data_IF_750371962247
#
_entry.id   IF_750371962247
#
_cell.length_a   1.000
_cell.length_b   1.000
_cell.length_c   1.000
_cell.angle_alpha   90.00
_cell.angle_beta   90.00
_cell.angle_gamma   90.00
#
_symmetry.space_group_name_H-M   'P 1'
#
loop_
_entity.id
_entity.type
_entity.pdbx_description
1 polymer ?
#
# COMPACT_ATOMS: atom_id res chain seq x y z
N UNK A 1 -32.44 53.57 68.03
CA UNK A 1 -31.23 53.87 67.33
C UNK A 1 -29.96 52.75 67.14
N UNK A 2 -29.67 52.23 66.39
CA UNK A 2 -28.32 51.35 65.73
C UNK A 2 -28.30 50.10 66.21
N UNK A 3 -27.72 49.08 65.71
CA UNK A 3 -26.97 48.76 64.29
C UNK A 3 -27.39 47.13 63.58
N UNK A 4 -26.89 46.95 62.50
CA UNK A 4 -26.96 46.20 61.82
C UNK A 4 -26.84 44.52 62.04
N UNK A 5 -27.50 43.83 61.17
CA UNK A 5 -27.15 41.93 60.98
C UNK A 5 -26.14 42.01 60.08
N UNK A 6 -25.10 40.91 60.48
CA UNK A 6 -24.01 40.31 59.40
C UNK A 6 -24.87 38.86 59.25
N UNK A 7 -24.76 38.45 57.73
CA UNK A 7 -24.59 37.08 57.75
C UNK A 7 -23.23 36.81 57.29
N UNK A 8 -22.86 35.56 57.24
CA UNK A 8 -22.43 34.53 56.20
C UNK A 8 -22.75 33.43 56.01
N UNK A 9 -22.86 33.25 54.52
CA UNK A 9 -22.89 31.79 53.69
C UNK A 9 -22.13 30.71 54.02
N UNK A 10 -22.75 29.08 53.46
CA UNK A 10 -21.96 28.33 53.23
C UNK A 10 -22.74 27.17 52.46
N UNK A 11 -23.10 27.68 51.08
CA UNK A 11 -22.54 27.06 50.14
C UNK A 11 -22.05 25.17 50.08
N UNK A 12 -23.41 24.59 49.06
CA UNK A 12 -23.82 23.65 48.34
C UNK A 12 -22.67 22.78 47.61
N UNK A 13 -22.39 21.43 48.16
CA UNK A 13 -21.57 21.04 46.83
C UNK A 13 -21.98 19.85 46.01
N UNK A 14 -22.45 19.72 44.67
CA UNK A 14 -22.72 19.01 44.02
C UNK A 14 -21.41 18.32 43.32
N UNK A 15 -21.34 16.71 43.62
CA UNK A 15 -20.13 16.53 43.33
C UNK A 15 -20.77 16.09 41.36
N UNK A 16 -19.89 16.05 40.63
CA UNK A 16 -20.32 15.15 39.11
C UNK A 16 -19.36 14.34 38.98
N UNK A 17 -19.38 13.16 39.24
CA UNK A 17 -18.58 12.19 38.57
C UNK A 17 -18.52 12.37 37.48
N UNK A 18 -17.65 12.52 36.42
CA UNK A 18 -17.50 12.58 34.67
C UNK A 18 -16.91 11.40 34.87
N UNK A 19 -17.40 10.43 33.42
CA UNK A 19 -17.03 9.13 33.53
C UNK A 19 -16.13 9.48 31.94
N UNK A 20 -14.94 9.31 32.01
CA UNK A 20 -13.75 9.64 31.68
C UNK A 20 -14.10 8.26 30.12
N UNK A 21 -13.97 8.34 28.52
CA UNK A 21 -14.28 7.36 27.87
C UNK A 21 -12.78 7.19 27.45
N UNK A 22 -11.79 6.63 28.01
CA UNK A 22 -10.82 6.50 27.66
C UNK A 22 -10.85 5.65 26.06
N UNK A 23 -10.62 6.43 25.34
CA UNK A 23 -10.70 6.00 23.60
C UNK A 23 -9.07 5.18 23.29
N UNK A 24 -9.35 3.66 23.26
CA UNK A 24 -7.61 3.53 23.09
C UNK A 24 -6.88 3.65 21.75
N UNK A 25 -6.37 4.92 21.87
CA UNK A 25 -5.51 5.03 20.76
C UNK A 25 -4.76 3.74 20.32
N UNK A 26 -5.19 2.52 19.49
CA UNK A 26 -4.24 1.95 18.98
C UNK A 26 -3.20 2.73 18.18
N UNK A 27 -1.76 2.46 18.41
CA UNK A 27 -0.66 2.56 17.55
C UNK A 27 -0.96 2.21 16.09
N UNK A 28 -0.43 3.20 15.11
CA UNK A 28 -0.84 2.62 13.41
C UNK A 28 0.60 1.45 13.25
N UNK A 29 -0.19 0.86 12.78
CA UNK A 29 0.42 -0.50 12.27
C UNK A 29 1.47 0.16 11.32
N UNK A 30 3.17 -0.10 11.67
CA UNK A 30 3.90 0.59 10.46
C UNK A 30 4.38 -0.63 10.63
N UNK A 31 6.00 -0.72 9.57
CA UNK A 31 6.91 -2.06 9.47
C UNK A 31 7.93 -1.93 10.33
N UNK A 32 7.74 -3.99 10.96
CA UNK A 32 8.44 -3.76 11.93
C UNK A 32 9.71 -4.87 11.04
N UNK A 33 10.87 -4.54 11.54
CA UNK A 33 11.97 -5.29 11.04
C UNK A 33 12.21 -6.44 12.09
N UNK A 34 12.58 -7.75 10.96
CA UNK A 34 12.87 -8.88 11.25
C UNK A 34 14.40 -8.49 11.85
N UNK A 35 15.37 -7.96 11.08
CA UNK A 35 16.64 -8.34 11.34
C UNK A 35 17.14 -7.02 11.80
N UNK A 36 18.47 -6.54 12.65
CA UNK A 36 18.90 -5.61 12.49
C UNK A 36 19.34 -4.47 11.59
N UNK A 37 19.01 -3.63 11.45
CA UNK A 37 18.96 -2.79 10.06
C UNK A 37 20.33 -2.88 9.45
N UNK A 38 20.32 -2.54 8.35
CA UNK A 38 21.74 -2.78 7.56
C UNK A 38 21.96 -1.15 7.99
N UNK A 39 23.96 -1.15 7.95
CA UNK A 39 24.36 -0.58 7.97
C UNK A 39 24.07 0.43 6.88
N UNK A 40 24.55 1.89 7.19
CA UNK A 40 24.50 3.11 6.54
C UNK A 40 23.20 3.84 6.80
N UNK A 41 21.88 2.53 6.94
CA UNK A 41 20.51 2.85 7.16
C UNK A 41 20.51 3.49 8.36
N UNK A 42 19.36 4.44 8.29
CA UNK A 42 18.32 4.96 10.03
C UNK A 42 17.22 4.68 9.90
N UNK A 43 16.38 4.61 10.40
CA UNK A 43 15.21 3.75 11.03
C UNK A 43 14.64 5.36 11.66
N UNK A 44 13.83 6.15 11.45
CA UNK A 44 13.08 6.87 12.65
C UNK A 44 11.96 6.91 12.54
N UNK A 45 11.57 6.44 13.51
CA UNK A 45 9.87 6.23 13.58
C UNK A 45 9.36 6.81 14.93
N UNK A 46 7.70 6.95 14.59
CA UNK A 46 7.28 7.49 15.70
C UNK A 46 5.46 6.28 15.62
N UNK A 47 4.14 7.02 16.42
CA UNK A 47 2.93 6.53 16.39
C UNK A 47 2.67 6.10 15.35
N UNK A 48 2.66 7.26 14.21
CA UNK A 48 1.97 7.33 12.74
C UNK A 48 3.09 7.45 11.85
N UNK A 49 4.21 7.64 12.04
CA UNK A 49 4.99 8.11 10.80
C UNK A 49 6.46 6.94 10.70
N UNK A 50 7.32 6.92 9.98
CA UNK A 50 8.00 6.10 9.36
C UNK A 50 8.84 6.35 8.72
N UNK A 51 10.33 7.04 8.89
CA UNK A 51 11.46 7.82 7.71
C UNK A 51 12.40 6.99 7.92
N UNK A 52 12.72 6.44 6.44
CA UNK A 52 13.96 5.41 6.17
C UNK A 52 15.03 6.35 5.58
N UNK A 53 15.94 6.63 6.18
CA UNK A 53 17.34 7.24 5.28
C UNK A 53 18.50 6.65 5.14
N UNK A 54 19.12 6.10 3.87
CA UNK A 54 20.48 5.57 4.01
C UNK A 54 21.85 6.74 3.34
N UNK A 55 22.98 6.09 3.50
CA UNK A 55 23.95 6.38 2.81
C UNK A 55 24.44 6.23 1.86
N UNK A 56 24.03 4.85 1.45
CA UNK A 56 23.94 3.98 0.29
C UNK A 56 22.67 4.05 -0.79
N UNK A 57 22.84 3.77 -1.70
CA UNK A 57 22.42 3.82 -2.95
C UNK A 57 21.28 3.01 -3.20
N UNK A 58 21.38 1.25 -3.04
CA UNK A 58 20.86 0.57 -3.16
C UNK A 58 20.85 -0.23 -1.40
N UNK A 59 19.50 -0.27 -0.96
CA UNK A 59 19.41 -0.99 0.27
C UNK A 59 18.52 -2.30 0.24
N UNK A 60 19.11 -2.92 1.29
CA UNK A 60 18.07 -4.28 1.56
C UNK A 60 17.32 -4.34 2.72
N UNK A 61 16.67 -4.13 3.25
CA UNK A 61 15.78 -4.11 4.50
C UNK A 61 14.83 -5.54 4.75
N UNK A 62 15.00 -6.25 6.00
CA UNK A 62 13.91 -7.44 5.97
C UNK A 62 12.82 -7.10 7.22
N UNK A 63 11.68 -7.51 6.81
CA UNK A 63 10.77 -7.03 7.52
C UNK A 63 9.89 -8.20 8.20
N UNK A 64 9.79 -8.21 9.40
CA UNK A 64 8.56 -9.13 10.22
C UNK A 64 7.71 -9.11 9.52
N UNK A 65 7.38 -7.79 9.31
CA UNK A 65 5.46 -7.22 8.85
C UNK A 65 5.86 -6.26 7.77
N UNK A 66 5.09 -5.94 7.53
CA UNK A 66 5.04 -4.82 6.24
C UNK A 66 3.94 -4.17 6.20
N UNK A 67 3.12 -3.57 6.92
CA UNK A 67 2.03 -3.03 7.37
C UNK A 67 2.14 -1.46 7.29
N UNK A 68 0.97 -0.70 6.79
CA UNK A 68 1.08 0.25 7.03
C UNK A 68 -0.53 1.00 7.48
N UNK A 69 -0.87 1.48 8.56
CA UNK A 69 -2.08 1.73 8.81
C UNK A 69 -2.64 3.12 7.84
N UNK A 70 -4.11 3.48 8.05
CA UNK A 70 -4.87 4.31 7.32
C UNK A 70 -3.62 5.54 7.36
N UNK A 71 -3.78 5.81 8.99
CA UNK A 71 -3.45 7.09 9.09
C UNK A 71 -1.69 6.86 9.31
N UNK A 72 -1.15 6.04 8.60
CA UNK A 72 0.30 6.06 8.83
C UNK A 72 1.13 6.21 7.46
N UNK A 73 2.21 6.92 7.69
CA UNK A 73 3.28 7.48 6.54
C UNK A 73 4.38 6.53 6.55
N UNK A 74 4.81 5.71 5.68
CA UNK A 74 6.17 5.24 5.58
C UNK A 74 6.55 6.41 4.73
N UNK A 75 8.04 7.03 4.71
CA UNK A 75 8.53 7.55 3.54
C UNK A 75 10.50 7.30 3.48
N UNK A 76 10.68 6.93 2.59
CA UNK A 76 11.79 6.19 1.99
C UNK A 76 12.58 7.90 1.70
N UNK A 77 13.78 7.80 1.57
CA UNK A 77 14.76 9.02 0.81
C UNK A 77 14.70 8.75 -0.40
N UNK A 78 16.05 9.60 -1.47
CA UNK A 78 16.30 9.57 -2.76
C UNK A 78 17.41 7.93 -3.16
N UNK A 79 17.06 7.00 -2.25
CA UNK A 79 18.02 6.05 -2.50
C UNK A 79 16.86 4.67 -2.77
N UNK A 80 17.62 4.01 -3.26
CA UNK A 80 16.40 2.45 -3.41
C UNK A 80 16.31 1.39 -2.64
N UNK A 81 15.27 1.03 -2.24
CA UNK A 81 14.71 0.16 -1.37
C UNK A 81 14.48 -1.18 -1.88
N UNK A 82 15.01 -2.44 -1.74
CA UNK A 82 14.33 -3.58 -1.76
C UNK A 82 13.76 -3.94 -0.20
N UNK A 83 12.59 -4.16 0.05
CA UNK A 83 12.12 -4.42 1.59
C UNK A 83 11.47 -5.82 0.93
N UNK A 84 11.96 -6.84 2.04
CA UNK A 84 11.67 -8.32 1.86
C UNK A 84 11.10 -8.70 3.33
N UNK A 85 9.93 -9.35 3.32
CA UNK A 85 8.78 -9.67 4.35
C UNK A 85 9.23 -11.00 4.28
N UNK A 86 9.35 -11.26 6.03
CA UNK A 86 10.30 -12.81 6.40
C UNK A 86 9.22 -13.31 6.74
N UNK A 87 8.10 -12.49 7.34
CA UNK A 87 6.97 -12.89 8.30
C UNK A 87 5.55 -13.75 7.59
N UNK A 88 4.79 -14.92 7.64
CA UNK A 88 3.60 -15.17 6.93
C UNK A 88 2.34 -14.40 6.21
N UNK A 89 2.51 -13.37 7.03
CA UNK A 89 1.62 -12.71 6.61
C UNK A 89 1.23 -11.67 5.40
N UNK A 90 0.70 -11.35 4.50
CA UNK A 90 0.43 -10.54 3.84
C UNK A 90 0.89 -9.22 3.95
N UNK A 91 1.43 -8.30 3.65
CA UNK A 91 1.12 -7.07 3.32
C UNK A 91 -0.10 -5.72 3.61
N UNK A 92 -0.18 -5.40 4.42
CA UNK A 92 -1.71 -4.52 4.07
C UNK A 92 -1.04 -3.35 4.66
N UNK A 93 -1.49 -2.60 3.58
CA UNK A 93 -0.72 -0.60 3.06
C UNK A 93 -2.58 -0.58 2.97
N UNK A 94 -2.78 0.54 3.75
CA UNK A 94 -3.80 1.24 3.86
C UNK A 94 -4.06 2.53 4.21
N UNK A 95 -2.61 3.12 4.33
CA UNK A 95 -1.97 4.53 4.52
C UNK A 95 -1.25 4.58 2.93
N UNK A 96 -0.07 5.83 3.70
CA UNK A 96 0.85 6.67 3.32
C UNK A 96 2.28 5.93 3.06
N UNK A 97 2.52 5.48 1.33
CA UNK A 97 4.10 5.09 1.50
C UNK A 97 4.96 6.39 0.40
N UNK A 98 5.95 6.84 0.47
CA UNK A 98 6.45 7.56 -0.31
C UNK A 98 8.06 7.31 -0.80
N UNK A 99 8.17 7.17 -1.60
CA UNK A 99 9.83 7.05 -2.32
C UNK A 99 9.86 8.44 -2.90
N UNK A 100 11.53 8.51 -2.77
CA UNK A 100 11.96 9.52 -3.69
C UNK A 100 13.40 8.77 -4.74
N UNK A 101 12.92 7.07 -4.63
CA UNK A 101 13.94 6.41 -5.40
C UNK A 101 13.13 5.11 -5.44
N UNK A 102 13.72 4.03 -5.87
CA UNK A 102 13.43 2.90 -6.52
C UNK A 102 12.47 2.12 -5.07
N UNK A 103 11.49 1.55 -5.02
CA UNK A 103 10.65 1.07 -4.20
C UNK A 103 10.39 -0.19 -4.27
N UNK A 104 10.68 -1.51 -4.08
CA UNK A 104 10.14 -2.92 -4.15
C UNK A 104 10.05 -3.29 -2.71
N UNK A 105 8.62 -3.79 -2.91
CA UNK A 105 8.18 -4.85 -1.96
C UNK A 105 8.15 -6.12 -2.24
N UNK A 106 8.50 -7.00 -1.48
CA UNK A 106 8.41 -8.79 -1.84
C UNK A 106 7.89 -9.36 -0.69
N UNK A 107 6.60 -9.44 -1.16
CA UNK A 107 6.29 -10.85 0.06
C UNK A 107 5.19 -12.04 -0.41
N UNK A 108 5.88 -13.20 -0.40
CA UNK A 108 5.49 -14.51 -0.81
C UNK A 108 4.49 -14.58 -0.30
N UNK A 109 3.69 -14.19 1.09
CA UNK A 109 2.24 -13.80 1.42
C UNK A 109 0.85 -13.34 0.51
N UNK A 110 1.51 -12.36 0.25
CA UNK A 110 0.82 -11.20 -0.60
C UNK A 110 1.05 -9.66 -0.39
N UNK A 111 0.32 -8.88 -0.95
CA UNK A 111 0.24 -7.68 -0.81
C UNK A 111 -1.54 -6.89 -1.09
N UNK A 112 -1.31 -5.99 -0.35
CA UNK A 112 -3.10 -5.41 -0.41
C UNK A 112 -2.96 -3.78 -0.24
N UNK A 113 -3.02 -3.06 -1.26
CA UNK A 113 -2.66 -2.18 -1.10
C UNK A 113 -4.39 -1.17 -0.95
N UNK A 114 -5.22 -0.94 0.01
CA UNK A 114 -6.10 -0.44 0.63
C UNK A 114 -6.76 0.31 -0.15
N UNK A 115 -8.30 0.87 -0.19
CA UNK A 115 -8.93 1.54 -1.14
C UNK A 115 -8.36 3.02 -0.94
N UNK A 116 -7.96 3.85 0.18
CA UNK A 116 -7.57 4.62 0.99
C UNK A 116 -5.90 4.67 1.16
N UNK A 117 -5.11 3.76 0.47
CA UNK A 117 -3.94 3.71 0.57
C UNK A 117 -3.31 4.74 -0.75
N UNK A 118 -2.37 5.40 -0.33
CA UNK A 118 -1.55 5.88 -1.73
C UNK A 118 -0.03 5.43 -1.47
N UNK A 119 0.61 4.65 -2.74
CA UNK A 119 2.09 4.39 -2.95
C UNK A 119 2.73 5.29 -4.22
N UNK A 120 3.31 6.02 -3.96
CA UNK A 120 4.23 7.04 -4.50
C UNK A 120 5.91 6.44 -4.27
N UNK A 121 6.57 6.03 -5.76
CA UNK A 121 7.99 6.28 -5.99
C UNK A 121 8.13 6.20 -7.54
N UNK A 122 9.32 6.69 -7.64
CA UNK A 122 9.64 6.87 -9.66
C UNK A 122 9.64 5.49 -10.02
N UNK A 123 10.00 4.69 -9.63
CA UNK A 123 9.90 2.77 -9.82
C UNK A 123 9.20 2.31 -8.67
N UNK A 124 8.50 1.37 -9.01
CA UNK A 124 7.52 0.33 -7.64
C UNK A 124 7.29 -0.84 -8.59
N UNK A 125 8.12 -1.56 -7.22
CA UNK A 125 7.55 -3.37 -7.40
C UNK A 125 6.90 -3.91 -6.63
N UNK A 126 5.98 -4.51 -6.62
CA UNK A 126 4.84 -5.27 -6.09
C UNK A 126 5.13 -6.78 -6.16
N UNK A 127 5.50 -7.73 -5.38
CA UNK A 127 6.35 -8.98 -5.67
C UNK A 127 6.42 -10.11 -4.94
N UNK A 128 5.51 -10.77 -5.26
CA UNK A 128 4.68 -12.37 -4.30
C UNK A 128 5.57 -13.30 -4.56
N UNK A 129 6.44 -13.70 -5.54
CA UNK A 129 7.35 -14.43 -5.87
C UNK A 129 8.90 -14.42 -4.63
N UNK A 130 9.46 -15.47 -4.40
CA UNK A 130 10.56 -15.76 -3.91
C UNK A 130 11.55 -15.36 -4.80
N UNK A 131 12.14 -14.75 -4.22
CA UNK A 131 13.63 -14.06 -4.74
C UNK A 131 15.17 -15.08 -3.96
N UNK A 132 16.10 -14.70 -4.99
CA UNK A 132 17.16 -15.72 -4.58
C UNK A 132 18.20 -14.98 -4.08
N UNK A 133 19.31 -15.04 -3.65
CA UNK A 133 20.36 -14.35 -3.38
C UNK A 133 20.96 -13.66 -4.56
N UNK A 134 20.54 -14.32 -5.40
CA UNK A 134 21.73 -13.62 -7.20
C UNK A 134 20.43 -12.21 -7.54
N UNK A 135 19.40 -12.83 -7.70
CA UNK A 135 18.20 -11.81 -7.35
C UNK A 135 19.09 -10.34 -6.43
N UNK A 136 19.24 -10.33 -5.39
CA UNK A 136 19.07 -9.89 -3.85
C UNK A 136 20.81 -8.96 -4.33
N UNK A 137 21.59 -9.58 -4.59
CA UNK A 137 22.42 -9.47 -5.09
C UNK A 137 22.99 -8.46 -6.19
N UNK A 138 22.01 -8.35 -7.26
CA UNK A 138 21.40 -7.60 -8.98
C UNK A 138 21.07 -6.51 -8.10
N UNK A 139 19.84 -6.26 -7.58
CA UNK A 139 20.04 -5.19 -6.64
C UNK A 139 20.86 -3.92 -5.56
N UNK A 140 22.27 -5.02 -4.82
CA UNK A 140 22.62 -4.39 -4.36
C UNK A 140 23.42 -3.52 -5.82
N UNK A 141 24.07 -4.61 -6.59
CA UNK A 141 25.09 -3.74 -7.48
C UNK A 141 24.03 -2.62 -8.56
N UNK A 142 22.97 -2.56 -8.63
CA UNK A 142 22.38 -1.87 -9.96
C UNK A 142 21.18 -1.31 -9.55
N UNK A 143 20.69 -0.95 -8.25
CA UNK A 143 19.37 -0.67 -7.69
C UNK A 143 17.88 -1.16 -8.62
N UNK A 144 18.09 -2.05 -9.84
CA UNK A 144 17.23 -2.76 -10.81
C UNK A 144 16.66 -4.10 -9.93
N UNK A 145 15.92 -4.15 -9.91
CA UNK A 145 15.21 -6.00 -9.90
C UNK A 145 14.60 -6.25 -10.78
N UNK A 146 15.36 -7.57 -11.75
CA UNK A 146 14.67 -8.18 -12.50
C UNK A 146 14.45 -9.73 -11.82
N UNK A 147 12.99 -10.29 -11.83
CA UNK A 147 13.00 -11.12 -11.51
C UNK A 147 12.81 -12.01 -13.20
N UNK A 148 13.43 -13.41 -12.72
CA UNK A 148 13.96 -14.47 -13.58
C UNK A 148 12.28 -14.57 -13.73
N UNK A 149 11.88 -15.55 -15.25
CA UNK A 149 10.99 -16.13 -16.01
C UNK A 149 10.06 -17.09 -15.13
N UNK A 150 11.06 -18.39 -14.46
CA UNK A 150 10.91 -19.51 -13.88
C UNK A 150 10.69 -18.82 -12.29
N UNK A 151 10.53 -17.48 -11.55
CA UNK A 151 9.83 -17.26 -10.42
C UNK A 151 8.30 -16.74 -10.52
N UNK A 152 7.73 -16.87 -9.78
CA UNK A 152 6.55 -17.09 -10.21
C UNK A 152 5.29 -16.34 -8.66
N UNK A 153 4.94 -15.50 -9.04
CA UNK A 153 3.97 -14.95 -7.99
C UNK A 153 3.22 -16.15 -7.12
N UNK A 154 3.55 -15.97 -5.60
CA UNK A 154 2.78 -16.36 -5.04
C UNK A 154 1.39 -16.25 -4.04
N UNK A 155 1.36 -15.31 -3.68
CA UNK A 155 0.32 -14.39 -3.03
C UNK A 155 -0.57 -13.86 -3.71
N UNK A 156 -1.41 -13.26 -3.54
CA UNK A 156 -2.47 -12.19 -4.55
C UNK A 156 -1.88 -10.30 -3.65
N UNK A 157 -2.05 -9.53 -5.10
CA UNK A 157 -1.54 -8.72 -5.29
C UNK A 157 -3.32 -7.44 -5.70
N UNK A 158 -3.49 -6.98 -4.46
CA UNK A 158 -4.90 -6.22 -4.80
C UNK A 158 -4.32 -4.49 -4.66
N UNK A 159 -4.32 -3.97 -5.56
CA UNK A 159 -4.48 -2.49 -5.97
C UNK A 159 -5.89 -1.44 -5.81
N UNK A 160 -6.07 -1.69 -5.06
CA UNK A 160 -7.75 -0.85 -4.69
C UNK A 160 -6.83 0.76 -3.99
N UNK A 161 -6.18 1.08 -3.63
CA UNK A 161 -5.80 2.90 -3.55
C UNK A 161 -4.94 3.11 -5.17
N UNK A 162 -4.73 4.32 -4.41
CA UNK A 162 -3.78 5.28 -5.44
C UNK A 162 -2.28 4.81 -5.70
N UNK A 163 -1.83 4.43 -7.03
CA UNK A 163 -0.28 4.26 -6.94
C UNK A 163 -0.06 5.74 -8.14
N UNK A 164 1.01 5.75 -7.74
CA UNK A 164 1.33 7.23 -8.76
C UNK A 164 2.99 6.65 -8.82
N UNK A 165 3.45 6.24 -10.05
CA UNK A 165 4.65 5.84 -10.78
C UNK A 165 5.11 6.27 -12.11
N UNK A 166 6.38 6.33 -12.28
CA UNK A 166 6.63 5.96 -13.52
C UNK A 166 7.26 4.58 -14.03
N UNK A 167 6.88 3.46 -13.22
CA UNK A 167 7.48 2.46 -13.89
C UNK A 167 6.36 1.38 -12.54
N UNK A 168 6.10 0.89 -12.75
CA UNK A 168 4.86 -0.29 -12.48
C UNK A 168 5.27 -1.80 -12.86
N UNK A 169 6.42 -2.54 -11.33
CA UNK A 169 5.97 -3.80 -12.03
C UNK A 169 5.22 -4.79 -10.40
N UNK A 170 4.35 -5.41 -10.96
CA UNK A 170 3.23 -6.23 -9.85
C UNK A 170 3.46 -7.57 -10.64
N UNK A 171 4.44 -8.86 -10.02
CA UNK A 171 4.11 -9.98 -10.01
C UNK A 171 3.67 -10.96 -8.84
N UNK A 172 2.56 -11.34 -9.15
CA UNK A 172 1.35 -11.71 -8.22
C UNK A 172 0.88 -13.42 -8.64
N UNK A 173 0.31 -13.73 -7.42
CA UNK A 173 -0.29 -15.28 -7.85
C UNK A 173 -1.43 -14.59 -8.77
N UNK A 174 -2.54 -13.79 -8.26
CA UNK A 174 -3.75 -12.82 -8.65
C UNK A 174 -3.39 -11.62 -8.29
N UNK A 175 -3.61 -11.34 -9.66
CA UNK A 175 -3.62 -9.53 -9.73
C UNK A 175 -5.44 -8.95 -9.79
N UNK A 176 -5.57 -8.36 -8.83
CA UNK A 176 -6.61 -7.73 -8.89
C UNK A 176 -6.39 -6.15 -8.77
N UNK A 177 -7.09 -5.26 -9.68
CA UNK A 177 -6.97 -4.34 -9.65
C UNK A 177 -8.23 -3.30 -9.69
N UNK A 178 -8.65 -2.40 -8.59
CA UNK A 178 -9.84 -1.61 -8.67
C UNK A 178 -10.25 -0.91 -9.24
N UNK A 179 -9.32 0.46 -9.73
CA UNK A 179 -9.81 1.12 -11.20
C UNK A 179 -8.20 1.09 -11.57
N UNK A 180 -7.56 1.06 -13.24
CA UNK A 180 -6.37 1.21 -13.89
C UNK A 180 -6.34 2.76 -14.02
N UNK A 181 -7.69 3.84 -13.73
CA UNK A 181 -7.18 5.23 -13.32
C UNK A 181 -6.48 5.41 -12.53
N UNK A 182 -6.64 4.36 -11.08
CA UNK A 182 -5.76 4.75 -10.14
C UNK A 182 -4.33 5.18 -9.54
N UNK A 183 -3.77 4.35 -11.30
CA UNK A 183 -2.53 4.00 -11.32
C UNK A 183 -1.94 5.05 -12.72
N UNK A 184 -1.31 6.35 -11.91
CA UNK A 184 -0.95 7.17 -12.54
C UNK A 184 0.57 7.31 -12.39
N UNK A 185 1.25 8.26 -13.64
CA UNK A 185 2.57 8.50 -13.10
C UNK A 185 3.13 9.63 -11.87
N UNK A 186 4.13 10.24 -11.74
CA UNK A 186 4.35 11.05 -10.57
C UNK A 186 4.07 12.63 -11.14
N UNK A 187 3.77 12.60 -12.27
CA UNK A 187 2.94 14.09 -12.97
C UNK A 187 1.69 13.83 -12.57
N UNK A 188 0.81 13.08 -12.54
CA UNK A 188 -0.64 12.50 -12.68
C UNK A 188 -0.97 11.92 -13.40
N UNK A 189 -0.39 11.74 -14.37
CA UNK A 189 -1.18 11.61 -16.42
C UNK A 189 -1.21 10.11 -15.80
N UNK A 190 -2.22 9.55 -16.56
CA UNK A 190 -2.27 7.90 -16.76
C UNK A 190 -1.04 7.14 -17.27
N UNK A 191 -0.66 5.91 -16.31
CA UNK A 191 0.10 5.49 -16.29
C UNK A 191 -0.04 4.73 -18.06
N UNK A 192 0.82 4.57 -18.69
CA UNK A 192 0.45 4.36 -20.44
C UNK A 192 1.96 3.23 -20.65
N UNK A 193 2.26 2.08 -21.92
CA UNK A 193 2.88 1.53 -22.11
C UNK A 193 3.27 2.05 -23.70
N UNK A 194 2.90 3.34 -24.03
CA UNK A 194 2.46 3.66 -25.84
C UNK A 194 3.80 3.81 -26.37
N UNK A 195 5.18 4.16 -25.41
CA UNK A 195 6.74 4.36 -25.78
C UNK A 195 7.71 3.60 -25.12
N UNK A 196 7.02 3.25 -23.74
CA UNK A 196 8.53 2.42 -23.24
C UNK A 196 7.20 1.07 -22.38
N UNK A 197 7.72 0.13 -21.88
CA UNK A 197 6.92 -0.58 -20.95
C UNK A 197 7.51 0.13 -19.71
N UNK A 198 6.30 0.66 -19.04
CA UNK A 198 6.22 1.46 -17.79
C UNK A 198 4.93 1.12 -17.17
N UNK A 199 4.46 -0.81 -17.47
CA UNK A 199 3.33 -1.37 -16.41
C UNK A 199 3.84 -2.89 -16.61
N UNK A 200 4.16 -3.68 -16.35
CA UNK A 200 4.71 -4.71 -15.89
C UNK A 200 3.42 -5.97 -15.20
N UNK A 201 2.62 -6.63 -15.59
CA UNK A 201 1.85 -7.12 -14.62
C UNK A 201 1.98 -8.81 -15.28
N UNK A 202 2.48 -9.71 -14.20
CA UNK A 202 2.62 -11.14 -14.45
C UNK A 202 1.88 -11.96 -13.16
N UNK A 203 0.91 -12.44 -13.55
CA UNK A 203 0.27 -13.37 -12.51
C UNK A 203 0.25 -14.80 -13.17
N UNK A 204 0.83 -15.60 -11.99
CA UNK A 204 0.69 -17.21 -12.13
C UNK A 204 -0.01 -18.40 -12.02
N UNK A 205 -1.25 -17.55 -11.69
CA UNK A 205 -2.42 -18.36 -11.92
C UNK A 205 -3.30 -18.12 -13.09
N UNK A 206 -2.57 -17.14 -14.03
CA UNK A 206 -3.29 -16.56 -15.25
C UNK A 206 -4.81 -15.95 -15.03
N UNK A 207 -4.85 -15.34 -14.24
CA UNK A 207 -5.50 -14.26 -13.97
C UNK A 207 -5.27 -12.96 -12.68
N UNK A 208 -5.83 -11.66 -13.75
CA UNK A 208 -5.53 -10.36 -13.91
C UNK A 208 -6.92 -9.38 -13.68
N UNK A 209 -7.55 -8.83 -12.91
CA UNK A 209 -8.99 -8.96 -12.73
C UNK A 209 -8.76 -7.37 -12.84
N UNK A 210 -9.65 -6.47 -13.87
CA UNK A 210 -8.93 -5.07 -13.55
C UNK A 210 -10.18 -4.07 -13.90
N UNK A 211 -10.65 -3.58 -12.78
CA UNK A 211 -11.67 -2.71 -13.21
C UNK A 211 -11.09 -1.22 -14.09
N UNK A 212 -12.16 -1.21 -15.32
CA UNK A 212 -11.96 0.31 -15.96
C UNK A 212 -13.59 0.99 -16.38
N UNK A 213 -12.92 1.72 -17.19
CA UNK A 213 -14.22 2.47 -18.14
C UNK A 213 -14.56 1.64 -19.18
N UNK A 214 -15.85 1.63 -19.56
CA UNK A 214 -16.86 1.22 -20.51
C UNK A 214 -15.62 0.81 -21.83
N UNK A 215 -15.53 2.40 -22.07
CA UNK A 215 -14.01 2.71 -23.30
C UNK A 215 -12.59 3.14 -23.31
N UNK A 216 -12.28 2.19 -21.99
CA UNK A 216 -10.57 2.18 -21.82
C UNK A 216 -10.36 0.99 -22.82
N UNK A 217 -9.05 2.03 -23.62
CA UNK A 217 -8.48 0.68 -24.72
C UNK A 217 -7.05 0.61 -24.31
N UNK A 218 -7.13 -0.51 -22.97
CA UNK A 218 -5.91 -0.78 -22.14
C UNK A 218 -4.77 -1.48 -23.38
N UNK A 219 -5.31 -2.43 -24.20
CA UNK A 219 -4.49 -3.09 -25.32
C UNK A 219 -3.85 -1.98 -25.67
N UNK A 220 -4.34 -1.06 -26.67
CA UNK A 220 -3.37 0.16 -26.89
C UNK A 220 -2.56 1.10 -26.13
N UNK A 221 -3.30 1.72 -25.03
CA UNK A 221 -2.27 1.97 -24.40
C UNK A 221 -1.53 1.88 -23.28
N UNK A 222 -1.64 0.28 -22.65
CA UNK A 222 -0.93 0.11 -21.95
C UNK A 222 -0.86 -1.68 -22.24
N UNK A 223 -0.63 -1.84 -23.72
CA UNK A 223 -0.50 -3.16 -23.97
C UNK A 223 -0.83 -4.33 -23.38
N UNK A 224 -1.86 -4.04 -22.52
CA UNK A 224 -2.72 -5.58 -21.67
C UNK A 224 -3.64 -6.10 -22.72
N UNK A 225 -3.07 -7.50 -22.89
CA UNK A 225 -3.98 -8.22 -23.69
C UNK A 225 -3.53 -9.58 -23.59
N UNK A 226 -4.28 -10.55 -23.28
CA UNK A 226 -4.24 -11.94 -22.97
C UNK A 226 -5.24 -12.64 -22.76
N UNK A 227 -5.50 -14.02 -22.36
CA UNK A 227 -6.73 -14.86 -21.96
C UNK A 227 -6.36 -14.77 -20.34
N UNK A 228 -5.47 -14.26 -19.84
CA UNK A 228 -5.35 -14.26 -18.07
C UNK A 228 -6.11 -12.85 -17.97
N UNK A 229 -6.38 -11.81 -18.85
CA UNK A 229 -6.90 -10.67 -18.26
C UNK A 229 -8.22 -10.63 -18.54
N UNK A 230 -9.25 -10.39 -17.32
CA UNK A 230 -10.59 -10.17 -17.05
C UNK A 230 -10.83 -8.73 -16.67
N UNK A 231 -11.54 -8.27 -18.16
CA UNK A 231 -11.97 -6.58 -17.91
C UNK A 231 -13.12 -6.57 -17.33
N UNK A 232 -13.26 -5.94 -16.07
CA UNK A 232 -14.76 -5.65 -15.54
C UNK A 232 -14.92 -3.98 -15.82
N UNK A 233 -15.23 -4.15 -17.13
CA UNK A 233 -16.15 -2.53 -17.65
C UNK A 233 -17.44 -2.20 -17.35
N UNK A 234 -17.10 -0.45 -16.83
CA UNK A 234 -18.06 0.39 -16.39
C UNK A 234 -19.05 -0.68 -15.04
N UNK A 235 -18.12 -1.52 -14.41
CA UNK A 235 -18.80 -2.40 -13.51
C UNK A 235 -18.18 -1.87 -12.22
N UNK A 236 -19.11 -1.38 -11.44
CA UNK A 236 -19.00 -0.70 -10.16
C UNK A 236 -17.96 -1.97 -8.97
N UNK A 237 -16.85 -1.32 -8.82
CA UNK A 237 -15.66 -2.26 -7.59
C UNK A 237 -16.88 -2.38 -6.14
N UNK A 238 -16.55 -3.83 -5.98
CA UNK A 238 -16.87 -3.85 -4.18
C UNK A 238 -15.47 -3.93 -3.69
N UNK A 239 -15.00 -3.09 -2.62
CA UNK A 239 -14.23 -3.43 -2.07
C UNK A 239 -14.45 -3.57 -0.83
N UNK A 240 -15.78 -2.35 -0.21
CA UNK A 240 -15.74 -2.44 1.18
C UNK A 240 -16.71 -3.23 1.85
N UNK A 241 -17.23 -3.16 3.16
CA UNK A 241 -17.84 -3.36 3.78
C UNK A 241 -19.78 -2.73 3.45
N UNK A 242 -19.11 -1.62 3.47
CA UNK A 242 -20.37 -0.37 3.21
C UNK A 242 -20.65 -0.20 1.67
N UNK A 243 -19.76 -0.95 0.70
CA UNK A 243 -20.14 -0.64 -1.04
C UNK A 243 -20.85 -2.21 -1.10
N UNK A 244 -20.63 -3.80 -0.13
CA UNK A 244 -21.56 -4.44 -0.44
C UNK A 244 -23.04 -3.95 -0.11
N UNK A 245 -23.01 -3.48 1.29
CA UNK A 245 -24.42 -2.80 1.69
C UNK A 245 -25.15 -2.09 0.60
N UNK A 246 -24.61 -1.47 -0.11
CA UNK A 246 -24.34 -0.20 -1.09
C UNK A 246 -25.45 -1.06 -3.12
N UNK A 247 -25.16 -2.50 -2.38
CA UNK A 247 -25.58 -2.77 -3.83
C UNK A 247 -26.79 -3.09 -4.02
N UNK A 248 -27.03 -2.80 -5.26
CA UNK A 248 -28.97 -2.75 -6.16
C UNK A 248 -28.99 -4.05 -7.07
N UNK A 249 -30.16 -4.20 -7.20
CA UNK A 249 -30.58 -5.69 -7.78
C UNK A 249 -30.30 -5.64 -9.26
N UNK A 250 -30.21 -4.55 -9.57
CA UNK A 250 -29.65 -4.57 -11.13
C UNK A 250 -28.44 -4.03 -12.28
N UNK A 251 -27.76 -3.73 -10.54
CA UNK A 251 -26.33 -2.85 -11.14
C UNK A 251 -25.14 -4.37 -11.44
N UNK A 252 -24.04 -3.24 -12.22
CA UNK A 252 -23.29 -4.26 -12.49
C UNK A 252 -21.47 -4.09 -11.39
N UNK A 253 -21.17 -5.52 -10.85
CA UNK A 253 -20.63 -5.48 -9.83
C UNK A 253 -19.42 -6.12 -9.99
N UNK A 254 -18.33 -6.05 -9.72
CA UNK A 254 -17.09 -7.04 -9.26
C UNK A 254 -16.42 -6.98 -8.26
N UNK A 255 -16.33 -8.32 -7.44
CA UNK A 255 -15.59 -8.36 -6.31
C UNK A 255 -14.01 -8.24 -6.29
N UNK A 256 -13.65 -7.28 -5.31
CA UNK A 256 -12.14 -6.83 -5.39
C UNK A 256 -11.47 -7.69 -4.34
N UNK A 257 -12.15 -8.13 -3.18
CA UNK A 257 -11.78 -8.84 -2.19
C UNK A 257 -12.28 -10.23 -2.38
N UNK A 258 -11.86 -11.22 -1.49
CA UNK A 258 -12.15 -12.11 -1.02
C UNK A 258 -13.42 -12.13 -0.10
#
# INVERSE_FOLDING_TARGET
MHHHPHAPALHLSAIASALLCLHSVHAAELPVLAEIKPDGVMINSDEQSMFVVSNKNNNVLKWNSFNVSEDAVLSFDNHNYLNLVLGGSPSCINGRIQGFGNVYIVNPAGISAGVNSSIQAPKLGLITSKIDDGVIENFTATGSLSLPDEKHGMGRVNLLGQINTDNLIVDGGQIVIRDIANIRDIAGDPLHNRNSERLSLRSSVKRIDIGCDEKSDLKNERNLSGDDLFLHRGETPISTKEELLAVKKDGKYFLTND
#
